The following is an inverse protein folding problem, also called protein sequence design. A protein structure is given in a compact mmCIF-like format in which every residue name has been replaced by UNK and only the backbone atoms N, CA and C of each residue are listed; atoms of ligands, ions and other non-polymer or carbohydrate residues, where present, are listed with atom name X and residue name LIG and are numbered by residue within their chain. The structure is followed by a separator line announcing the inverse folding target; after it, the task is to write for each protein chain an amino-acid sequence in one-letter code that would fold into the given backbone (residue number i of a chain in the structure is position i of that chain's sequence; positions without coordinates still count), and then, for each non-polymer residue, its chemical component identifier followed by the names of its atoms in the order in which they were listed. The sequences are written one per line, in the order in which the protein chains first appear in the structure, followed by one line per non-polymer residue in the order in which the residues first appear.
data_IF_580273702005
#
_entry.id   IF_580273702005
#
_cell.length_a   1.000
_cell.length_b   1.000
_cell.length_c   1.000
_cell.angle_alpha   90.00
_cell.angle_beta   90.00
_cell.angle_gamma   90.00
#
_symmetry.space_group_name_H-M   'P 1'
#
loop_
_entity.id
_entity.type
_entity.pdbx_description
1 polymer ?
#
# COMPACT_ATOMS: atom_id res chain seq x y z
N UNK A 1 7.04 -14.65 -8.15
CA UNK A 1 5.87 -15.26 -8.69
C UNK A 1 4.52 -15.32 -7.78
N UNK A 2 4.42 -16.01 -6.59
CA UNK A 2 3.54 -16.40 -5.53
C UNK A 2 3.33 -15.04 -5.37
N UNK A 3 4.29 -13.79 -4.36
CA UNK A 3 3.65 -12.69 -3.75
C UNK A 3 2.58 -12.34 -4.74
N UNK A 4 2.98 -11.81 -5.65
CA UNK A 4 2.04 -10.81 -6.86
C UNK A 4 0.91 -11.67 -6.77
N UNK A 5 0.99 -13.02 -6.71
CA UNK A 5 -0.10 -13.69 -7.31
C UNK A 5 -1.36 -14.13 -6.13
N UNK A 6 -0.35 -14.13 -4.48
CA UNK A 6 -1.05 -14.02 -3.52
C UNK A 6 -2.52 -12.37 -2.92
N UNK A 7 -1.51 -11.66 -3.48
CA UNK A 7 -1.62 -10.49 -3.22
C UNK A 7 -3.42 -9.84 -3.90
N UNK A 8 -3.97 -10.57 -5.11
CA UNK A 8 -4.94 -10.45 -5.80
C UNK A 8 -4.95 -9.14 -6.40
N UNK A 9 -5.72 -8.55 -7.34
CA UNK A 9 -6.16 -7.52 -8.04
C UNK A 9 -5.41 -5.86 -7.79
N UNK A 10 -6.11 -6.18 -6.11
CA UNK A 10 -5.44 -4.91 -5.30
C UNK A 10 -3.95 -4.69 -5.64
N UNK A 11 -3.02 -5.67 -5.67
CA UNK A 11 -1.43 -5.32 -5.50
C UNK A 11 -1.02 -4.71 -6.82
N UNK A 12 -1.84 -4.60 -8.26
CA UNK A 12 -1.35 -3.93 -9.55
C UNK A 12 -1.48 -2.50 -9.21
N UNK A 13 -2.75 -2.38 -8.48
CA UNK A 13 -3.02 -0.84 -7.97
C UNK A 13 -1.84 -0.31 -6.76
N UNK A 14 -1.47 -1.10 -6.22
CA UNK A 14 -0.46 -0.80 -5.69
C UNK A 14 0.68 -0.25 -5.82
N UNK A 15 1.22 -1.40 -6.82
CA UNK A 15 2.89 -1.21 -7.89
C UNK A 15 2.45 0.09 -8.48
N UNK A 16 0.98 0.30 -9.31
CA UNK A 16 1.13 1.62 -9.86
C UNK A 16 1.00 2.89 -9.15
N UNK A 17 0.59 2.84 -8.07
CA UNK A 17 0.69 4.19 -6.98
C UNK A 17 2.53 4.31 -6.84
N UNK A 18 2.64 3.00 -6.36
CA UNK A 18 4.40 2.55 -6.15
C UNK A 18 4.82 3.30 -7.42
N UNK A 19 4.62 3.20 -8.43
CA UNK A 19 5.65 3.57 -9.99
C UNK A 19 5.37 4.93 -9.48
N UNK A 20 4.05 5.73 -9.34
CA UNK A 20 4.23 7.40 -9.56
C UNK A 20 4.68 7.68 -8.30
N UNK A 21 4.53 7.13 -6.98
CA UNK A 21 4.98 7.63 -5.56
C UNK A 21 6.51 7.88 -5.58
N UNK A 22 7.00 7.11 -5.63
CA UNK A 22 8.11 6.95 -5.38
C UNK A 22 9.32 7.46 -6.02
N UNK A 23 9.33 7.71 -7.64
CA UNK A 23 9.93 8.60 -8.37
C UNK A 23 9.44 9.98 -8.06
N UNK A 24 8.02 10.40 -7.88
CA UNK A 24 7.64 11.78 -7.10
C UNK A 24 8.52 12.28 -5.99
N UNK A 25 8.86 10.93 -5.05
CA UNK A 25 9.43 11.31 -3.76
C UNK A 25 11.16 11.25 -4.40
N UNK A 26 11.85 10.68 -5.25
CA UNK A 26 13.32 10.79 -5.03
C UNK A 26 12.89 12.23 -5.47
N UNK A 27 12.76 12.71 -6.29
CA UNK A 27 12.06 13.75 -7.46
C UNK A 27 12.47 15.06 -6.18
N UNK A 28 11.59 15.17 -5.40
CA UNK A 28 11.28 15.78 -4.37
C UNK A 28 12.42 15.79 -3.23
N UNK A 29 13.27 14.68 -2.91
CA UNK A 29 14.02 14.57 -2.20
C UNK A 29 15.32 15.23 -2.81
N UNK A 30 15.61 15.43 -4.27
CA UNK A 30 16.99 15.82 -5.21
C UNK A 30 16.43 17.38 -4.79
N UNK A 31 15.36 17.89 -5.61
CA UNK A 31 14.69 19.47 -5.32
C UNK A 31 13.71 19.42 -4.56
N UNK A 32 13.84 19.97 -3.41
CA UNK A 32 12.51 19.94 -2.16
C UNK A 32 11.61 21.30 -2.74
N UNK A 33 10.64 21.21 -3.11
CA UNK A 33 9.40 22.07 -3.50
C UNK A 33 8.42 21.94 -2.51
N UNK A 34 7.73 23.32 -2.07
CA UNK A 34 6.48 22.73 -1.67
C UNK A 34 5.13 22.20 -2.04
N UNK A 35 5.41 22.90 -3.79
CA UNK A 35 4.13 21.55 -4.48
C UNK A 35 4.65 20.56 -4.77
N UNK A 36 5.18 19.59 -4.68
CA UNK A 36 5.76 18.45 -4.77
C UNK A 36 5.49 17.68 -3.24
N UNK A 37 5.61 18.79 -1.89
CA UNK A 37 5.61 18.02 -1.25
C UNK A 37 3.97 17.50 -0.96
N UNK A 38 3.48 18.77 -1.57
CA UNK A 38 1.49 18.87 -1.03
C UNK A 38 1.28 17.49 -2.06
N UNK A 39 1.73 17.17 -3.54
CA UNK A 39 1.45 16.06 -4.42
C UNK A 39 2.00 14.62 -3.69
N UNK A 40 2.99 14.93 -2.65
CA UNK A 40 3.51 13.54 -2.18
C UNK A 40 2.55 12.89 -0.85
N UNK A 41 1.82 14.54 -0.02
CA UNK A 41 0.69 14.15 0.70
C UNK A 41 -0.52 13.56 0.29
N UNK A 42 -0.76 13.94 -1.17
CA UNK A 42 -2.10 13.07 -1.56
C UNK A 42 -1.47 12.12 -1.88
N UNK A 43 -0.51 11.25 -2.56
CA UNK A 43 -0.09 10.12 -3.08
C UNK A 43 -0.10 9.55 -1.89
N UNK A 44 0.26 9.63 -0.52
CA UNK A 44 0.63 8.88 0.61
C UNK A 44 -0.71 8.51 1.06
N UNK A 45 -1.75 9.84 1.00
CA UNK A 45 -3.06 9.28 1.42
C UNK A 45 -3.96 8.35 0.55
N UNK A 46 -3.75 8.87 -0.97
CA UNK A 46 -4.18 7.54 -1.72
C UNK A 46 -3.57 6.16 -1.40
N UNK A 47 -2.38 5.65 -1.63
CA UNK A 47 -1.29 4.84 -0.97
C UNK A 47 -2.23 4.29 0.29
N UNK A 48 -2.22 4.75 1.13
CA UNK A 48 -2.84 4.44 2.72
C UNK A 48 -4.12 3.81 2.81
N UNK A 49 -4.98 4.83 1.91
CA UNK A 49 -6.42 4.09 1.89
C UNK A 49 -6.82 2.75 0.98
N UNK A 50 -5.66 2.74 -0.27
CA UNK A 50 -5.42 1.66 -1.56
C UNK A 50 -5.02 0.23 -0.68
N UNK A 51 -4.23 0.34 0.27
CA UNK A 51 -3.22 -0.94 0.97
C UNK A 51 -4.88 -1.02 2.02
N UNK A 52 -5.26 -0.67 2.91
CA UNK A 52 -6.32 -0.84 3.61
C UNK A 52 -7.46 -1.19 3.19
N UNK A 53 -8.12 -0.62 1.79
CA UNK A 53 -9.30 -1.30 0.78
C UNK A 53 -8.70 -2.63 0.00
N UNK A 54 -7.90 -2.99 -0.04
CA UNK A 54 -7.37 -3.87 -0.50
C UNK A 54 -7.26 -5.03 0.70
N UNK A 55 -6.89 -4.71 2.03
CA UNK A 55 -6.51 -6.02 3.00
C UNK A 55 -8.17 -5.86 3.11
N UNK A 56 -9.17 -4.95 3.83
CA UNK A 56 -10.46 -5.24 3.97
C UNK A 56 -11.21 -5.90 2.61
N UNK A 57 -11.10 -5.66 1.55
CA UNK A 57 -11.15 -6.39 0.48
C UNK A 57 -11.35 -7.79 0.26
N UNK A 58 -9.80 -7.66 0.58
CA UNK A 58 -9.04 -9.55 0.55
C UNK A 58 -10.04 -10.09 1.80
N UNK A 59 -10.17 -10.10 3.08
CA UNK A 59 -10.72 -10.52 4.39
C UNK A 59 -12.48 -10.53 3.52
N UNK A 60 -13.50 -9.63 3.32
CA UNK A 60 -14.38 -9.72 3.17
C UNK A 60 -14.64 -10.75 1.57
N UNK A 61 -13.79 -11.05 0.59
CA UNK A 61 -13.96 -11.96 -0.24
C UNK A 61 -13.42 -13.50 0.70
N UNK A 62 -12.59 -13.46 1.52
CA UNK A 62 -12.19 -15.03 2.06
C UNK A 62 -13.43 -15.17 3.03
N UNK A 63 -14.23 -14.29 3.21
CA UNK A 63 -15.35 -14.43 4.17
C UNK A 63 -16.65 -14.70 3.67
N UNK A 64 -16.88 -14.05 2.27
CA UNK A 64 -17.56 -14.29 1.67
C UNK A 64 -17.38 -15.86 1.04
N UNK A 65 -16.43 -16.18 0.52
CA UNK A 65 -16.17 -17.42 -0.19
C UNK A 65 -16.28 -18.41 0.56
N UNK A 66 -15.41 -18.86 1.93
CA UNK A 66 -16.04 -19.42 3.01
C UNK A 66 -17.60 -19.85 3.45
N UNK A 67 -18.23 -18.99 3.79
CA UNK A 67 -19.43 -18.61 3.42
C UNK A 67 -20.42 -19.59 2.88
N UNK A 68 -20.17 -19.20 1.63
CA UNK A 68 -20.89 -19.98 0.43
C UNK A 68 -20.11 -21.29 -0.44
N UNK A 69 -19.17 -21.30 -0.09
CA UNK A 69 -18.52 -23.27 -0.28
C UNK A 69 -19.39 -24.03 0.86
N UNK A 70 -20.21 -25.57 0.64
CA UNK A 70 -20.40 -26.34 1.47
C UNK A 70 -19.13 -26.75 2.25
N UNK A 71 -17.52 -26.91 1.43
CA UNK A 71 -16.77 -27.42 1.42
C UNK A 71 -16.03 -26.72 2.47
N UNK A 72 -15.67 -25.58 2.44
CA UNK A 72 -14.87 -24.80 3.15
C UNK A 72 -15.98 -24.25 4.39
N UNK A 73 -17.14 -24.67 4.11
CA UNK A 73 -17.98 -24.22 5.67
C UNK A 73 -17.42 -25.60 6.95
N UNK A 74 -16.80 -26.52 6.25
CA UNK A 74 -16.68 -27.83 6.71
C UNK A 74 -15.60 -27.90 7.89
N UNK A 75 -14.74 -26.99 7.07
CA UNK A 75 -13.04 -26.91 7.52
C UNK A 75 -12.91 -25.66 7.25
N UNK A 76 -13.61 -24.43 8.02
CA UNK A 76 -13.47 -23.01 7.58
C UNK A 76 -11.91 -22.42 7.94
N UNK A 77 -10.89 -22.60 8.97
CA UNK A 77 -10.03 -22.23 9.61
C UNK A 77 -9.05 -21.91 8.69
N UNK A 78 -8.34 -23.46 7.54
CA UNK A 78 -7.26 -23.11 6.42
C UNK A 78 -7.78 -21.88 5.45
N UNK A 79 -8.76 -21.82 5.25
CA UNK A 79 -9.22 -20.62 4.12
C UNK A 79 -9.20 -19.57 4.49
N UNK A 80 -9.57 -19.56 6.05
CA UNK A 80 -9.43 -17.93 6.65
C UNK A 80 -8.03 -17.66 6.92
N UNK A 81 -7.32 -18.69 7.14
CA UNK A 81 -5.88 -18.48 7.15
C UNK A 81 -5.46 -18.01 6.44
N UNK A 82 -5.46 -18.77 5.24
CA UNK A 82 -4.62 -18.56 3.61
C UNK A 82 -5.18 -17.13 3.31
N UNK A 83 -6.95 -16.62 3.24
CA UNK A 83 -7.48 -15.65 2.83
C UNK A 83 -6.51 -13.98 3.64
N UNK A 84 -6.60 -14.46 5.18
CA UNK A 84 -5.86 -13.46 6.32
C UNK A 84 -4.12 -13.24 5.29
N UNK A 85 -3.45 -14.55 5.24
CA UNK A 85 -1.99 -14.26 4.88
C UNK A 85 -2.32 -13.37 3.61
N UNK A 86 -3.12 -13.51 2.55
CA UNK A 86 -3.23 -12.83 1.14
C UNK A 86 -3.47 -11.47 1.57
N UNK A 87 -4.40 -11.15 2.20
CA UNK A 87 -5.04 -9.82 2.67
C UNK A 87 -3.58 -9.01 2.88
N UNK A 88 -3.20 -9.26 4.20
CA UNK A 88 -1.98 -8.82 4.99
C UNK A 88 -0.58 -8.82 3.26
N UNK A 89 -0.81 -9.06 2.80
CA UNK A 89 0.14 -9.37 1.31
C UNK A 89 0.06 -7.73 1.21
N UNK A 90 -1.37 -7.06 1.14
CA UNK A 90 -1.39 -5.89 0.36
C UNK A 90 -0.67 -4.98 1.52
N UNK A 91 -1.08 -5.20 2.67
CA UNK A 91 -0.54 -4.18 4.21
C UNK A 91 1.40 -4.20 4.02
N UNK A 92 1.89 -5.56 3.61
CA UNK A 92 3.13 -5.38 3.68
C UNK A 92 3.58 -4.43 2.80
N UNK A 93 3.29 -4.45 1.16
CA UNK A 93 3.73 -4.03 -0.08
C UNK A 93 3.19 -2.06 0.20
N UNK A 94 2.22 -2.01 0.81
CA UNK A 94 1.61 -0.99 0.57
C UNK A 94 2.33 0.11 2.30
N UNK A 95 2.60 -1.27 3.04
CA UNK A 95 3.48 -0.38 4.13
C UNK A 95 5.30 -0.13 3.48
N UNK A 96 5.57 -0.81 2.85
CA UNK A 96 6.97 -0.69 2.67
C UNK A 96 7.02 0.40 1.22
N UNK A 97 6.18 0.65 0.75
CA UNK A 97 6.34 1.51 -0.75
C UNK A 97 6.19 2.71 0.49
N UNK A 98 5.36 3.13 1.52
CA UNK A 98 5.07 4.24 2.02
C UNK A 98 6.01 4.56 3.46
N UNK A 99 6.88 3.70 3.55
CA UNK A 99 8.09 3.49 4.21
C UNK A 99 9.54 4.26 3.44
N UNK A 100 9.72 3.73 2.50
CA UNK A 100 10.34 3.97 1.50
C UNK A 100 10.03 5.53 1.24
N UNK A 101 9.17 5.80 0.58
CA UNK A 101 7.98 7.40 0.34
C UNK A 101 8.71 8.12 1.25
N UNK A 102 8.08 7.85 2.42
CA UNK A 102 8.75 8.86 3.81
C UNK A 102 9.55 8.62 4.41
N UNK A 103 10.81 7.98 3.98
CA UNK A 103 12.36 8.55 4.44
C UNK A 103 12.39 9.38 2.96
N UNK A 104 12.11 9.57 1.86
CA UNK A 104 12.66 10.50 0.70
C UNK A 104 12.38 11.74 1.22
N UNK A 105 11.05 11.66 1.65
CA UNK A 105 10.52 12.95 2.28
C UNK A 105 10.99 13.28 3.14
N UNK A 106 10.73 12.91 4.01
CA UNK A 106 12.23 13.18 5.35
C UNK A 106 13.32 14.03 5.17
N UNK A 107 14.40 13.35 4.13
CA UNK A 107 15.37 13.55 3.37
C UNK A 107 15.39 15.12 2.52
N UNK A 108 14.13 15.37 1.77
CA UNK A 108 13.59 16.22 1.34
C UNK A 108 13.60 17.54 2.10
N UNK A 109 12.53 17.31 3.11
CA UNK A 109 12.30 18.37 4.46
C UNK A 109 13.64 18.64 4.77
N UNK A 110 14.62 18.34 5.01
CA UNK A 110 15.80 18.74 5.78
C UNK A 110 16.47 19.40 4.45
N UNK A 111 16.56 19.13 3.49
CA UNK A 111 17.27 20.38 2.08
C UNK A 111 16.14 21.15 1.93
N UNK A 112 15.15 21.17 2.34
CA UNK A 112 14.20 22.70 2.30
C UNK A 112 14.81 24.39 2.70
N UNK A 113 15.13 25.10 2.13
CA UNK A 113 15.47 26.26 2.72
C UNK A 113 14.39 26.22 4.25
N UNK A 114 15.33 26.86 5.00
CA UNK A 114 14.05 27.27 6.34
C UNK A 114 13.99 28.45 6.47
N UNK A 115 12.46 29.27 5.84
CA UNK A 115 12.58 30.30 5.74
C UNK A 115 12.35 31.10 7.39
N UNK A 116 13.90 31.60 7.43
CA UNK A 116 14.19 32.09 8.61
C UNK A 116 13.18 33.42 8.49
N UNK A 117 11.73 33.08 9.18
CA UNK A 117 10.65 34.54 9.51
C UNK A 117 10.78 34.87 11.09
#
# INVERSE_FOLDING_TARGET
MEFIRAGGFNMFILLALGLVTIPTAVMFARNASAHRLSILRALSWALLAATLTGFVSGLAATCHYVANDPEALKEPLPYLLVGFAESTANLVLGGGIAAITWILVAVGVRRMPQDNS
#
